data_IF_930113999951
#
_entry.id   IF_930113999951
#
_cell.length_a   1.000
_cell.length_b   1.000
_cell.length_c   1.000
_cell.angle_alpha   90.00
_cell.angle_beta   90.00
_cell.angle_gamma   90.00
#
_symmetry.space_group_name_H-M   'P 1'
#
loop_
_entity.id
_entity.type
_entity.pdbx_description
1 polymer ?
#
# COMPACT_ATOMS: atom_id res chain seq x y z
N UNK A 1 27.57 9.06 13.90
CA UNK A 1 27.00 9.29 12.66
C UNK A 1 28.34 10.27 11.86
N UNK A 2 28.33 10.27 10.63
CA UNK A 2 29.63 10.33 9.80
C UNK A 2 30.18 11.60 9.55
N UNK A 3 29.03 12.88 9.91
CA UNK A 3 29.28 13.86 9.90
C UNK A 3 29.59 14.58 11.11
N UNK A 4 30.24 15.26 11.25
CA UNK A 4 32.07 16.26 10.37
C UNK A 4 33.47 14.89 10.56
N UNK A 5 32.78 13.82 11.13
CA UNK A 5 34.12 13.23 11.36
C UNK A 5 34.75 12.13 9.76
N UNK A 6 35.04 12.72 9.00
CA UNK A 6 35.83 12.88 7.70
C UNK A 6 35.71 12.03 7.05
N UNK A 7 34.65 11.02 6.78
CA UNK A 7 34.38 10.01 6.30
C UNK A 7 32.95 10.17 5.66
N UNK A 8 33.15 9.76 4.52
CA UNK A 8 31.61 10.01 3.95
C UNK A 8 30.65 9.06 4.45
N UNK A 9 29.13 9.56 4.21
CA UNK A 9 28.44 8.34 4.45
C UNK A 9 27.69 7.47 2.93
N UNK A 10 27.81 5.83 3.60
CA UNK A 10 27.49 5.24 2.71
C UNK A 10 25.79 5.51 1.96
N UNK A 11 25.57 5.95 1.37
CA UNK A 11 24.54 6.50 0.80
C UNK A 11 23.51 5.85 -0.72
N UNK A 12 24.20 4.53 -0.70
CA UNK A 12 24.41 3.72 -2.17
C UNK A 12 22.70 3.37 -2.17
N UNK A 13 21.62 3.74 -3.28
CA UNK A 13 20.43 3.08 -3.03
C UNK A 13 19.65 3.99 -2.37
N UNK A 14 19.85 4.86 -1.38
CA UNK A 14 18.80 5.60 -0.77
C UNK A 14 18.59 7.35 -1.57
N UNK A 15 17.50 7.77 -1.63
CA UNK A 15 17.03 9.42 -1.83
C UNK A 15 17.16 9.72 -0.96
N UNK A 16 17.82 11.53 -0.96
CA UNK A 16 18.17 12.43 -0.66
C UNK A 16 16.62 13.08 -0.46
N UNK A 17 16.72 13.45 1.03
CA UNK A 17 15.33 14.16 1.35
C UNK A 17 15.93 14.96 2.24
N UNK A 18 15.73 16.88 1.86
CA UNK A 18 16.03 17.78 2.55
C UNK A 18 15.57 17.80 4.02
N UNK A 19 16.60 18.34 4.92
CA UNK A 19 16.00 18.76 6.65
C UNK A 19 15.09 19.81 6.09
N UNK A 20 14.47 19.99 6.78
CA UNK A 20 13.15 20.94 7.02
C UNK A 20 13.58 21.85 8.05
N UNK A 21 13.77 22.79 7.92
CA UNK A 21 14.99 24.28 8.15
C UNK A 21 13.80 25.45 8.70
N UNK A 22 12.69 25.19 8.81
CA UNK A 22 11.63 26.04 9.52
C UNK A 22 10.00 26.11 8.64
N UNK A 23 10.00 25.24 7.28
CA UNK A 23 9.18 24.90 6.88
C UNK A 23 7.92 24.31 7.41
N UNK A 24 8.21 23.20 8.44
CA UNK A 24 6.95 22.84 8.79
C UNK A 24 6.58 21.89 7.96
N UNK A 25 7.17 21.45 6.69
CA UNK A 25 6.08 20.34 5.64
C UNK A 25 6.98 19.14 5.92
N UNK A 26 8.01 19.05 6.46
CA UNK A 26 8.88 17.66 7.30
C UNK A 26 9.15 17.90 8.55
N UNK A 27 8.25 18.48 9.72
CA UNK A 27 8.99 18.70 11.31
C UNK A 27 9.66 17.09 11.91
N UNK A 28 10.87 17.39 13.00
CA UNK A 28 10.92 15.93 13.55
C UNK A 28 11.90 15.76 13.67
N UNK A 29 12.47 15.63 11.91
CA UNK A 29 13.71 14.68 11.63
C UNK A 29 14.78 15.43 11.84
N UNK A 30 16.20 14.51 12.41
CA UNK A 30 17.94 14.52 12.44
C UNK A 30 18.17 14.73 11.24
N UNK A 31 18.95 16.00 10.63
CA UNK A 31 20.16 15.77 9.72
C UNK A 31 20.78 14.34 9.43
N UNK A 32 20.10 13.69 8.50
CA UNK A 32 21.69 12.35 8.04
C UNK A 32 20.68 11.26 8.75
N UNK A 33 19.66 11.42 9.25
CA UNK A 33 18.76 10.24 9.54
C UNK A 33 17.89 9.16 8.45
N UNK A 34 18.17 8.27 8.39
CA UNK A 34 17.53 7.11 7.53
C UNK A 34 15.89 6.93 7.92
N UNK A 35 15.05 7.17 6.44
CA UNK A 35 13.75 6.48 6.61
C UNK A 35 13.93 5.47 5.35
N UNK A 36 13.46 4.65 6.03
CA UNK A 36 12.64 3.21 4.98
C UNK A 36 11.46 4.45 3.96
N UNK A 37 11.34 3.07 2.76
CA UNK A 37 10.01 3.80 1.89
C UNK A 37 8.78 3.72 2.62
N UNK A 38 8.01 4.54 2.48
CA UNK A 38 6.37 4.41 2.82
C UNK A 38 5.43 4.73 1.45
N UNK A 39 4.54 3.87 1.68
CA UNK A 39 3.43 4.07 0.47
C UNK A 39 2.19 5.12 1.41
N UNK A 40 1.60 5.79 0.19
CA UNK A 40 -0.09 6.11 0.58
C UNK A 40 -0.60 4.91 0.83
N UNK A 41 -1.58 5.67 2.38
CA UNK A 41 -2.26 4.68 3.04
C UNK A 41 -3.77 4.17 1.54
N UNK A 42 -3.57 2.71 1.55
CA UNK A 42 -4.82 2.43 0.90
C UNK A 42 -6.13 1.72 1.39
N UNK A 43 -6.95 2.80 0.54
CA UNK A 43 -8.30 2.02 1.09
C UNK A 43 -9.15 0.80 0.22
N UNK A 44 -10.46 0.46 1.24
CA UNK A 44 -11.09 -0.61 0.82
C UNK A 44 -12.01 -1.10 1.20
N UNK A 45 -13.15 -1.00 0.94
CA UNK A 45 -14.28 -2.31 1.67
C UNK A 45 -14.88 -3.38 1.08
N UNK A 46 -15.09 -4.34 0.99
CA UNK A 46 -16.12 -5.28 0.28
C UNK A 46 -17.24 -5.69 1.17
N UNK A 47 -18.48 -6.49 0.79
CA UNK A 47 -19.13 -6.63 1.16
C UNK A 47 -19.71 -8.26 1.70
N UNK A 48 -21.12 -8.33 2.08
CA UNK A 48 -20.85 -9.93 2.58
C UNK A 48 -20.49 -10.79 1.58
N UNK A 49 -19.45 -12.09 2.37
CA UNK A 49 -19.12 -12.77 1.49
C UNK A 49 -20.26 -14.16 0.83
N UNK A 50 -21.71 -13.46 0.83
CA UNK A 50 -22.93 -14.26 0.48
C UNK A 50 -23.74 -13.68 -0.49
N UNK A 51 -23.69 -14.68 -1.14
CA UNK A 51 -24.71 -14.11 -2.97
C UNK A 51 -26.33 -13.66 -2.16
N UNK A 52 -26.61 -13.54 -0.96
CA UNK A 52 -28.27 -13.58 -0.63
C UNK A 52 -28.48 -12.04 -0.64
N UNK A 53 -27.58 -11.40 -0.73
CA UNK A 53 -27.38 -9.62 -0.83
C UNK A 53 -26.12 -9.38 -0.22
N UNK A 54 -25.93 -8.35 -0.38
CA UNK A 54 -24.83 -7.29 0.05
C UNK A 54 -23.46 -7.20 -0.49
N UNK A 55 -23.30 -8.32 -1.10
CA UNK A 55 -22.36 -7.74 -1.99
C UNK A 55 -21.64 -6.80 -2.83
N UNK A 56 -20.85 -6.31 -2.30
CA UNK A 56 -20.07 -5.04 -2.89
C UNK A 56 -18.41 -4.54 -3.10
N UNK A 57 -18.02 -4.12 -3.65
CA UNK A 57 -16.40 -4.07 -3.48
C UNK A 57 -15.91 -2.39 -3.86
N UNK A 58 -14.90 -2.02 -3.01
CA UNK A 58 -14.66 -0.59 -3.22
C UNK A 58 -13.26 0.09 -3.50
N UNK A 59 -12.74 1.33 -3.43
CA UNK A 59 -11.16 0.68 -3.54
C UNK A 59 -9.89 -0.27 -4.36
N UNK A 60 -8.92 -0.38 -3.67
CA UNK A 60 -8.55 -1.91 -3.69
C UNK A 60 -9.10 -2.87 -4.16
N UNK A 61 -10.33 -3.53 -3.50
CA UNK A 61 -11.16 -4.33 -3.96
C UNK A 61 -11.53 -4.89 -5.18
N UNK A 62 -11.74 -6.05 -5.73
CA UNK A 62 -12.94 -6.22 -6.20
C UNK A 62 -13.79 -7.39 -5.99
N UNK A 63 -14.81 -8.13 -6.61
CA UNK A 63 -15.51 -9.07 -6.26
C UNK A 63 -15.45 -9.73 -7.55
N UNK A 64 -15.94 -10.96 -7.21
CA UNK A 64 -16.67 -11.82 -8.94
C UNK A 64 -17.33 -12.77 -8.50
N UNK A 65 -18.52 -13.52 -8.58
CA UNK A 65 -19.67 -14.28 -8.14
C UNK A 65 -19.40 -15.81 -9.35
N UNK A 66 -18.87 -16.67 -8.83
CA UNK A 66 -18.82 -17.81 -9.62
C UNK A 66 -20.10 -18.62 -9.14
N UNK A 67 -21.08 -19.28 -10.64
CA UNK A 67 -21.86 -19.72 -10.22
C UNK A 67 -21.40 -21.75 -10.18
N UNK A 68 -22.30 -21.92 -9.24
CA UNK A 68 -22.33 -23.40 -8.76
C UNK A 68 -20.77 -23.90 -7.66
N UNK A 69 -20.66 -22.83 -7.18
CA UNK A 69 -19.57 -22.53 -6.00
C UNK A 69 -19.61 -23.31 -4.60
N UNK A 70 -20.51 -23.34 -3.95
CA UNK A 70 -21.66 -24.05 -3.08
C UNK A 70 -21.27 -26.14 -3.09
N UNK A 71 -20.68 -26.27 -2.20
CA UNK A 71 -20.63 -28.16 -2.46
C UNK A 71 -21.71 -28.88 -2.30
N UNK A 72 -21.92 -29.80 -2.96
CA UNK A 72 -22.80 -30.59 -4.06
C UNK A 72 -24.36 -30.91 -3.35
N UNK A 73 -25.15 -30.50 -3.47
CA UNK A 73 -26.48 -30.33 -2.66
C UNK A 73 -26.98 -28.83 -2.56
N UNK A 74 -26.42 -28.33 -2.32
CA UNK A 74 -26.98 -27.30 -1.62
C UNK A 74 -27.53 -25.88 -2.72
N UNK A 75 -27.22 -25.82 -3.77
CA UNK A 75 -27.15 -24.90 -4.92
C UNK A 75 -26.80 -23.39 -4.58
N UNK A 76 -26.56 -22.46 -5.42
CA UNK A 76 -25.90 -21.70 -5.11
C UNK A 76 -24.42 -21.02 -5.91
N UNK A 77 -24.21 -20.11 -5.66
CA UNK A 77 -22.88 -19.44 -6.46
C UNK A 77 -22.03 -19.08 -5.11
N UNK A 78 -21.15 -18.61 -5.18
CA UNK A 78 -19.43 -18.24 -4.09
C UNK A 78 -19.29 -17.13 -4.81
N UNK A 79 -18.95 -16.24 -3.73
CA UNK A 79 -18.23 -14.63 -4.04
C UNK A 79 -17.04 -14.61 -3.33
N UNK A 80 -15.71 -14.36 -4.47
CA UNK A 80 -14.25 -14.36 -4.15
C UNK A 80 -14.05 -12.46 -4.68
N UNK A 81 -13.17 -12.73 -3.24
CA UNK A 81 -12.57 -10.61 -3.42
C UNK A 81 -11.00 -11.35 -3.51
N UNK A 82 -10.84 -10.18 -4.58
CA UNK A 82 -9.52 -9.63 -4.56
C UNK A 82 -8.94 -8.59 -4.65
N UNK A 83 -7.79 -8.43 -4.09
CA UNK A 83 -7.00 -6.97 -3.80
C UNK A 83 -6.04 -6.71 -4.96
N UNK A 84 -6.29 -5.68 -5.33
CA UNK A 84 -5.30 -4.77 -5.85
C UNK A 84 -4.94 -3.49 -5.81
N UNK A 85 -3.82 -3.14 -5.39
CA UNK A 85 -3.69 -2.23 -5.14
C UNK A 85 -2.98 -0.69 -6.20
N UNK A 86 -3.07 -1.20 -7.35
CA UNK A 86 -2.43 -1.03 -8.78
C UNK A 86 -3.95 0.14 -9.14
N UNK A 87 -5.18 -0.25 -8.10
CA UNK A 87 -6.37 0.93 -8.49
C UNK A 87 -6.24 2.07 -8.10
N UNK A 88 -5.06 2.46 -6.83
CA UNK A 88 -5.09 3.48 -5.83
C UNK A 88 -3.47 4.01 -6.42
N UNK A 89 -2.72 2.84 -6.27
CA UNK A 89 -1.32 3.64 -6.59
C UNK A 89 -0.95 2.90 -7.54
N UNK A 90 0.42 3.68 -7.67
CA UNK A 90 1.13 2.83 -9.09
C UNK A 90 2.46 1.68 -7.84
N UNK A 91 2.48 0.44 -9.13
CA UNK A 91 2.95 -0.55 -8.16
C UNK A 91 4.72 -0.77 -9.07
N UNK A 92 5.19 -1.11 -8.37
CA UNK A 92 6.32 -1.91 -8.80
C UNK A 92 6.92 -2.57 -7.35
N UNK A 93 8.13 -3.27 -7.57
CA UNK A 93 8.66 -4.18 -7.12
C UNK A 93 9.55 -3.21 -5.84
N UNK A 94 9.37 -2.42 -5.95
CA UNK A 94 10.01 -0.97 -4.67
C UNK A 94 9.00 0.31 -4.76
N UNK A 95 8.72 0.61 -3.71
CA UNK A 95 8.43 2.11 -3.44
C UNK A 95 9.52 3.15 -3.42
N UNK A 96 9.45 3.90 -4.84
CA UNK A 96 11.20 4.87 -4.79
C UNK A 96 10.36 6.28 -5.31
N UNK A 97 10.50 7.41 -5.16
CA UNK A 97 10.45 8.52 -5.62
C UNK A 97 11.24 8.25 -7.57
N UNK A 98 10.39 9.41 -8.18
CA UNK A 98 11.32 9.44 -9.73
C UNK A 98 13.04 10.57 -8.91
#
# INVERSE_FOLDING_TARGET
>A
KIFPGLKLPDDRGLFKRGLDRGKNIDPGRALGSVQSDAMQNLTGRFGNPTIEGGDFSEGVFRHSVNSGGRAAGAGGNSVAYSFDASRQVRTANEFRPV
#
